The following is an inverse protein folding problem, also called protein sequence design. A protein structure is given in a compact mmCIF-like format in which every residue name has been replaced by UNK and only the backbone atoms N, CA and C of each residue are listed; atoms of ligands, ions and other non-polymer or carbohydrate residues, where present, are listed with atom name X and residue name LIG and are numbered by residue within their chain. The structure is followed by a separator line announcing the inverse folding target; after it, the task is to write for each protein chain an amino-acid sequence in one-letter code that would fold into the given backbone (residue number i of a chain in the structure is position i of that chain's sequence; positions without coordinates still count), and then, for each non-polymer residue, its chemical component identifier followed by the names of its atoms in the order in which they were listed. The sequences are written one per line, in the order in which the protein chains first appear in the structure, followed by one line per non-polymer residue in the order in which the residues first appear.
data_IF_635185098786
#
_entry.id   IF_635185098786
#
_cell.length_a   1.000
_cell.length_b   1.000
_cell.length_c   1.000
_cell.angle_alpha   90.00
_cell.angle_beta   90.00
_cell.angle_gamma   90.00
#
_symmetry.space_group_name_H-M   'P 1'
#
loop_
_entity.id
_entity.type
_entity.pdbx_description
1 polymer ?
#
# COMPACT_ATOMS: atom_id res chain seq x y z
N UNK A 1 -7.96 -26.84 26.58
CA UNK A 1 -7.76 -27.06 25.44
C UNK A 1 -7.85 -25.99 24.79
N UNK A 2 -9.29 -25.27 24.61
CA UNK A 2 -9.47 -24.30 23.62
C UNK A 2 -9.20 -23.46 23.70
N UNK A 3 -8.82 -23.13 25.04
CA UNK A 3 -8.12 -21.54 25.34
C UNK A 3 -6.72 -21.70 25.62
N UNK A 4 -5.78 -22.56 25.37
CA UNK A 4 -4.47 -23.05 25.40
C UNK A 4 -4.53 -23.11 23.82
N UNK A 5 -5.13 -23.60 22.91
CA UNK A 5 -5.22 -23.39 21.79
C UNK A 5 -5.29 -21.81 20.62
N UNK A 6 -6.01 -21.57 21.17
CA UNK A 6 -6.21 -20.14 21.35
C UNK A 6 -5.03 -18.87 22.01
N UNK A 7 -4.56 -19.10 22.82
CA UNK A 7 -3.27 -17.99 23.21
C UNK A 7 -1.69 -18.56 23.12
N UNK A 8 -2.12 -19.81 22.93
CA UNK A 8 -0.76 -20.69 22.02
C UNK A 8 -0.42 -21.31 20.88
N UNK A 9 -1.49 -20.55 19.28
CA UNK A 9 -1.22 -21.93 18.57
C UNK A 9 0.05 -21.48 18.18
N UNK A 10 0.26 -22.84 17.55
CA UNK A 10 1.34 -22.60 16.76
C UNK A 10 1.97 -21.49 15.48
N UNK A 11 2.81 -20.74 15.80
CA UNK A 11 2.95 -19.62 14.38
C UNK A 11 2.66 -20.37 13.16
N UNK A 12 2.28 -21.58 12.40
CA UNK A 12 1.68 -22.12 11.70
C UNK A 12 0.44 -22.24 11.35
N UNK A 13 -0.41 -21.96 12.56
CA UNK A 13 -1.58 -22.13 12.37
C UNK A 13 -2.80 -20.88 12.23
N UNK A 14 -2.06 -19.72 12.25
CA UNK A 14 -2.34 -18.53 12.37
C UNK A 14 -1.69 -17.53 10.93
N UNK A 15 -3.28 -16.58 10.85
CA UNK A 15 -2.53 -15.79 9.87
C UNK A 15 -1.40 -14.75 9.76
N UNK A 16 -1.36 -14.06 11.16
CA UNK A 16 -0.42 -13.59 11.71
C UNK A 16 0.05 -13.87 12.66
N UNK A 17 1.63 -13.76 12.59
CA UNK A 17 2.49 -14.23 14.00
C UNK A 17 2.43 -13.47 14.90
N UNK A 18 3.20 -13.97 16.22
CA UNK A 18 3.34 -12.48 17.09
C UNK A 18 3.43 -11.85 16.89
N UNK A 19 4.98 -11.81 15.97
CA UNK A 19 6.49 -10.72 15.65
C UNK A 19 5.78 -9.66 14.70
N UNK A 20 4.21 -10.12 13.78
CA UNK A 20 4.27 -9.64 12.77
C UNK A 20 3.08 -8.35 14.00
N UNK A 21 2.35 -9.16 14.81
CA UNK A 21 1.43 -7.98 15.24
C UNK A 21 2.04 -7.21 16.36
N UNK A 22 3.13 -7.55 16.52
CA UNK A 22 4.29 -6.36 17.59
C UNK A 22 4.97 -5.46 16.70
N UNK A 23 5.16 -5.87 15.68
CA UNK A 23 5.63 -4.70 14.49
C UNK A 23 5.00 -4.18 14.04
N UNK A 24 3.63 -4.58 13.72
CA UNK A 24 2.05 -3.70 13.31
C UNK A 24 2.06 -2.78 14.40
N UNK A 25 2.31 -3.13 15.56
CA UNK A 25 1.87 -2.22 17.05
C UNK A 25 2.68 -1.00 16.94
N UNK A 26 3.88 -0.97 16.80
CA UNK A 26 5.44 -0.11 16.95
C UNK A 26 5.05 0.88 15.85
N UNK A 27 4.54 0.27 14.68
CA UNK A 27 4.15 1.44 13.32
C UNK A 27 3.23 1.78 13.75
N UNK A 28 2.40 1.32 14.29
CA UNK A 28 0.51 1.63 14.39
C UNK A 28 0.99 2.98 15.64
N UNK A 29 1.46 3.02 16.65
CA UNK A 29 1.83 3.73 17.75
C UNK A 29 2.78 5.23 17.39
N UNK A 30 3.38 4.80 16.27
CA UNK A 30 4.12 5.88 15.38
C UNK A 30 3.40 6.70 14.53
N UNK A 31 2.21 6.54 14.19
CA UNK A 31 1.44 7.19 13.06
C UNK A 31 0.26 7.49 13.61
N UNK A 32 -0.47 7.19 14.78
CA UNK A 32 -1.35 7.52 15.81
C UNK A 32 -0.48 7.87 17.21
N UNK A 33 -0.16 8.68 16.85
CA UNK A 33 0.55 9.71 18.14
C UNK A 33 -0.37 10.06 19.24
N UNK A 34 -1.86 10.43 18.92
CA UNK A 34 -2.33 10.31 20.04
C UNK A 34 -3.41 9.66 20.98
N UNK A 35 -2.78 8.25 20.46
CA UNK A 35 -3.80 7.49 20.92
C UNK A 35 -5.17 7.13 20.65
N UNK A 36 -5.69 7.53 19.50
CA UNK A 36 -7.13 7.85 19.31
C UNK A 36 -7.56 6.75 18.45
N UNK A 37 -7.11 5.61 18.77
CA UNK A 37 -7.25 4.12 17.90
C UNK A 37 -8.09 3.95 16.63
N UNK A 38 -7.86 5.54 15.65
CA UNK A 38 -8.35 5.45 14.29
C UNK A 38 -7.27 6.50 13.96
N UNK A 39 -7.14 6.31 12.44
CA UNK A 39 -6.20 7.08 11.83
C UNK A 39 -7.05 7.93 10.26
N UNK A 40 -6.94 8.96 10.03
CA UNK A 40 -7.72 9.35 8.92
C UNK A 40 -6.67 8.35 7.87
N UNK A 41 -7.70 7.81 6.77
CA UNK A 41 -7.32 7.21 5.73
C UNK A 41 -5.72 7.18 4.76
N UNK A 42 -5.68 8.41 4.76
CA UNK A 42 -4.67 9.19 4.11
C UNK A 42 -3.20 8.75 4.90
N UNK A 43 -3.44 8.82 6.15
CA UNK A 43 -2.19 8.10 6.91
C UNK A 43 -2.21 6.79 6.71
N UNK A 44 -3.14 5.70 5.97
CA UNK A 44 -2.91 4.14 5.86
C UNK A 44 -1.30 4.27 4.54
N UNK A 45 -1.14 4.76 3.78
CA UNK A 45 -0.10 5.14 2.58
C UNK A 45 1.39 5.32 3.12
N UNK A 46 1.04 6.22 4.59
CA UNK A 46 2.28 6.26 5.55
C UNK A 46 2.92 5.27 6.17
N UNK A 47 1.81 4.57 6.82
CA UNK A 47 2.21 3.73 7.67
C UNK A 47 2.48 2.62 6.75
N UNK A 48 2.00 1.46 6.02
CA UNK A 48 2.55 0.98 4.86
C UNK A 48 3.92 0.88 4.58
N UNK A 49 4.32 1.97 4.40
CA UNK A 49 5.81 1.86 3.93
C UNK A 49 6.87 2.44 5.43
N UNK A 50 5.80 2.18 6.60
CA UNK A 50 6.99 1.89 8.19
C UNK A 50 7.10 0.22 8.28
N UNK A 51 6.34 -0.22 7.82
CA UNK A 51 6.07 -1.62 7.79
C UNK A 51 7.16 -2.48 7.42
N UNK A 52 7.85 -3.23 7.99
CA UNK A 52 9.21 -4.06 7.91
C UNK A 52 9.23 -5.33 8.31
N UNK A 53 9.75 -6.57 7.24
CA UNK A 53 10.16 -7.98 7.28
C UNK A 53 8.65 -8.60 6.89
N UNK A 54 8.13 -9.63 7.30
CA UNK A 54 6.78 -10.20 7.00
C UNK A 54 6.02 -8.94 5.97
N UNK A 55 5.45 -8.52 6.54
CA UNK A 55 4.25 -7.41 6.50
C UNK A 55 4.88 -6.09 5.72
N UNK A 56 6.46 -6.27 5.17
CA UNK A 56 7.07 -5.46 4.15
C UNK A 56 6.44 -5.51 2.89
N UNK A 57 5.68 -4.09 2.17
CA UNK A 57 4.91 -3.81 1.26
C UNK A 57 6.02 -2.91 0.15
N UNK A 58 6.33 -3.18 -0.41
CA UNK A 58 7.67 -2.13 -1.33
C UNK A 58 7.09 -1.48 -2.34
N UNK A 59 6.76 -0.46 -2.04
CA UNK A 59 5.74 0.69 -3.39
C UNK A 59 6.56 0.65 -4.19
N UNK A 60 7.95 0.26 -4.85
CA UNK A 60 8.46 0.22 -6.33
C UNK A 60 8.83 -1.82 -6.99
N UNK A 61 8.32 -2.17 -5.96
CA UNK A 61 8.65 -3.67 -6.07
C UNK A 61 6.95 -4.19 -6.17
N UNK A 62 6.64 -3.96 -4.96
CA UNK A 62 4.92 -4.53 -4.75
C UNK A 62 3.70 -3.46 -5.00
N UNK A 63 3.92 -2.57 -5.87
CA UNK A 63 3.01 -1.65 -6.84
C UNK A 63 1.91 -1.43 -6.80
N UNK A 64 1.52 -2.49 -7.42
CA UNK A 64 -0.01 -3.31 -7.45
C UNK A 64 -0.97 -3.32 -5.90
N UNK A 65 -0.27 -3.98 -5.15
CA UNK A 65 -0.58 -4.83 -3.86
C UNK A 65 -0.89 -3.34 -3.05
N UNK A 66 0.19 -2.43 -3.26
CA UNK A 66 0.04 -1.88 -2.40
C UNK A 66 -0.90 -0.50 -2.68
N UNK A 67 -1.46 -0.08 -4.48
CA UNK A 67 -2.46 -0.04 -4.64
C UNK A 67 -3.70 -0.52 -4.02
N UNK A 68 -3.90 -1.69 -3.87
CA UNK A 68 -4.61 -2.50 -3.25
C UNK A 68 -5.03 -2.53 -2.41
N UNK A 69 -4.07 -2.50 -1.17
CA UNK A 69 -4.21 -2.15 0.11
C UNK A 69 -4.42 -0.77 0.44
N UNK A 70 -4.52 0.52 -0.26
CA UNK A 70 -4.30 1.61 0.13
C UNK A 70 -6.28 2.22 -0.74
N UNK A 71 -6.09 1.29 -1.73
CA UNK A 71 -7.76 1.20 -1.99
C UNK A 71 -9.16 0.48 -1.15
N UNK A 72 -8.48 -0.24 -0.79
CA UNK A 72 -9.34 -1.44 0.23
C UNK A 72 -9.70 -0.47 1.68
N UNK A 73 -8.59 0.45 2.06
CA UNK A 73 -9.09 1.54 3.33
C UNK A 73 -9.47 2.37 3.15
N UNK A 74 -9.68 2.97 1.72
CA UNK A 74 -10.29 3.83 1.32
C UNK A 74 -11.56 3.63 1.04
N UNK A 75 -12.15 2.22 0.54
CA UNK A 75 -13.36 2.01 0.55
C UNK A 75 -14.41 1.50 1.54
N UNK A 76 -13.43 1.48 2.26
CA UNK A 76 -13.81 0.54 3.94
C UNK A 76 -15.00 1.11 4.19
N UNK A 77 -14.22 2.48 4.69
CA UNK A 77 -15.50 3.68 5.52
C UNK A 77 -15.66 4.48 4.32
N UNK A 78 -15.15 4.43 3.30
CA UNK A 78 -15.71 5.49 1.93
C UNK A 78 -14.76 6.54 2.27
N UNK A 79 -14.27 6.63 2.62
CA UNK A 79 -12.46 7.76 3.06
C UNK A 79 -12.27 8.39 4.18
N UNK A 80 -13.39 7.92 5.20
CA UNK A 80 -13.11 8.00 7.07
C UNK A 80 -11.89 7.74 7.44
N UNK A 81 -11.98 7.98 9.00
CA UNK A 81 -10.97 6.87 9.37
C UNK A 81 -10.58 5.51 9.60
N UNK A 82 -9.76 5.22 9.93
CA UNK A 82 -9.95 3.61 9.75
C UNK A 82 -9.32 3.17 11.49
N UNK A 83 -9.94 2.51 11.40
CA UNK A 83 -8.98 1.77 13.34
C UNK A 83 -7.95 0.46 12.77
N UNK A 84 -7.23 0.68 14.21
CA UNK A 84 -6.28 -0.78 14.30
C UNK A 84 -6.32 -1.61 13.80
N UNK A 85 -7.40 -2.10 14.10
CA UNK A 85 -8.30 -3.67 13.74
C UNK A 85 -8.73 -3.66 12.52
N UNK A 86 -8.89 -2.52 11.52
CA UNK A 86 -9.00 -2.47 10.23
C UNK A 86 -8.03 -2.83 9.05
N UNK A 87 -7.19 -1.89 9.61
CA UNK A 87 -5.76 -2.32 9.33
C UNK A 87 -4.74 -3.51 9.01
N UNK A 88 -5.27 -4.19 10.59
CA UNK A 88 -4.39 -5.71 10.82
C UNK A 88 -5.61 -6.53 10.47
N UNK A 89 -6.53 -6.45 9.74
CA UNK A 89 -7.21 -7.59 9.50
C UNK A 89 -6.84 -7.32 7.74
N UNK A 90 -6.81 -6.08 7.43
CA UNK A 90 -6.15 -6.49 6.12
C UNK A 90 -4.93 -7.25 5.61
N UNK A 91 -4.04 -6.43 6.77
CA UNK A 91 -2.88 -7.59 6.76
C UNK A 91 -2.82 -8.90 6.97
N UNK A 92 -4.02 -9.00 7.73
CA UNK A 92 -3.83 -10.75 7.97
C UNK A 92 -3.81 -11.89 6.71
N UNK A 93 -5.35 -11.11 5.51
CA UNK A 93 -5.57 -11.44 4.97
C UNK A 93 -4.61 -11.17 3.25
N UNK A 94 -3.97 -9.84 3.18
CA UNK A 94 -2.74 -9.78 2.35
C UNK A 94 -1.34 -10.20 2.47
N UNK A 95 -0.78 -11.02 4.00
CA UNK A 95 0.49 -11.60 4.05
C UNK A 95 0.61 -12.52 3.85
N UNK A 96 -0.24 -13.92 3.61
CA UNK A 96 -0.32 -15.31 3.43
C UNK A 96 -1.49 -15.70 2.83
N UNK A 97 -0.90 -16.76 2.21
CA UNK A 97 -2.18 -17.36 0.91
C UNK A 97 -3.19 -17.91 2.05
N UNK A 98 -4.40 -17.38 1.79
CA UNK A 98 -5.60 -17.54 2.69
C UNK A 98 -6.45 -18.73 2.04
N UNK A 99 -6.29 -19.46 1.13
CA UNK A 99 -7.00 -20.53 0.47
C UNK A 99 -6.57 -22.20 1.25
N UNK A 100 -5.51 -22.56 2.18
CA UNK A 100 -5.59 -23.29 3.16
C UNK A 100 -6.02 -23.11 4.47
N UNK A 101 -6.21 -21.10 4.75
CA UNK A 101 -6.46 -21.41 6.07
C UNK A 101 -8.09 -20.72 6.78
N UNK A 102 -8.81 -20.55 5.09
CA UNK A 102 -10.12 -20.12 5.93
C UNK A 102 -11.16 -21.04 5.65
N UNK A 103 -12.35 -21.00 6.03
CA UNK A 103 -13.36 -21.52 5.72
C UNK A 103 -13.95 -21.20 4.26
N UNK A 104 -14.44 -22.00 3.44
CA UNK A 104 -15.17 -21.63 2.49
C UNK A 104 -15.61 -20.52 1.92
N UNK A 105 -17.13 -20.39 3.53
CA UNK A 105 -18.04 -18.77 3.11
C UNK A 105 -17.12 -17.40 3.16
N UNK A 106 -15.83 -17.69 4.06
CA UNK A 106 -15.15 -16.88 4.31
C UNK A 106 -13.91 -16.51 2.99
N UNK A 107 -13.77 -17.57 2.60
CA UNK A 107 -12.76 -17.07 1.86
C UNK A 107 -13.54 -16.96 0.72
N UNK A 108 -14.57 -17.27 -0.01
CA UNK A 108 -15.72 -16.87 -1.05
C UNK A 108 -15.61 -15.55 -0.80
N UNK A 109 -15.89 -14.66 0.12
CA UNK A 109 -16.31 -12.96 0.19
C UNK A 109 -15.06 -12.51 0.10
N UNK A 110 -13.96 -13.06 0.90
CA UNK A 110 -12.31 -12.60 0.39
C UNK A 110 -12.14 -12.67 -0.83
N UNK A 111 -12.11 -13.59 -1.76
CA UNK A 111 -11.81 -13.68 -3.26
C UNK A 111 -12.77 -12.50 -3.82
N UNK A 112 -14.30 -12.48 -3.53
CA UNK A 112 -14.94 -11.61 -4.35
C UNK A 112 -14.42 -10.21 -4.01
N UNK A 113 -14.11 -9.95 -2.37
CA UNK A 113 -13.69 -8.74 -2.55
C UNK A 113 -12.86 -7.97 -2.84
N UNK A 114 -11.30 -9.23 -3.29
CA UNK A 114 -10.33 -8.79 -4.00
C UNK A 114 -10.64 -8.41 -5.23
N UNK A 115 -11.17 -9.74 -5.87
CA UNK A 115 -11.80 -9.42 -7.31
C UNK A 115 -12.05 -7.71 -7.79
N UNK A 116 -12.91 -7.38 -6.72
CA UNK A 116 -13.16 -5.76 -7.11
C UNK A 116 -12.51 -4.83 -6.59
N UNK A 117 -12.11 -5.00 -5.52
CA UNK A 117 -10.50 -4.13 -5.47
C UNK A 117 -9.84 -4.25 -6.80
N UNK A 118 -9.25 -5.01 -7.31
CA UNK A 118 -8.42 -5.22 -8.72
C UNK A 118 -9.18 -4.52 -9.75
N UNK A 119 -10.50 -4.97 -9.66
CA UNK A 119 -10.75 -4.27 -10.91
C UNK A 119 -11.11 -2.72 -10.82
N UNK A 120 -11.54 -2.32 -10.04
CA UNK A 120 -11.62 -0.72 -9.62
C UNK A 120 -10.02 -0.08 -9.27
N UNK A 121 -9.14 -0.66 -9.31
CA UNK A 121 -8.07 -0.06 -9.07
C UNK A 121 -7.28 -0.04 -10.74
N UNK A 122 -7.78 -1.16 -11.69
CA UNK A 122 -7.32 -1.00 -12.33
C UNK A 122 -8.04 0.07 -13.64
N UNK A 123 -9.34 -0.31 -13.60
CA UNK A 123 -10.23 1.09 -13.99
C UNK A 123 -9.57 2.64 -13.45
N UNK A 124 -9.16 2.51 -12.11
CA UNK A 124 -8.75 4.03 -12.15
C UNK A 124 -7.62 4.24 -12.52
N UNK A 125 -6.70 3.57 -12.67
CA UNK A 125 -5.27 3.39 -13.34
C UNK A 125 -5.43 3.64 -14.82
N UNK A 126 -6.46 3.10 -15.24
CA UNK A 126 -6.37 3.42 -16.83
C UNK A 126 -7.46 4.77 -17.05
N UNK A 127 -8.22 5.06 -16.46
CA UNK A 127 -8.55 6.69 -16.15
C UNK A 127 -7.74 7.58 -16.04
N UNK A 128 -6.81 7.29 -15.25
CA UNK A 128 -5.88 8.23 -14.61
C UNK A 128 -5.07 8.48 -15.91
N UNK A 129 -4.29 7.42 -16.67
CA UNK A 129 -3.82 7.20 -17.65
C UNK A 129 -4.08 8.17 -19.05
N UNK A 130 -5.62 7.82 -19.66
CA UNK A 130 -6.04 8.39 -20.00
C UNK A 130 -6.35 9.90 -19.98
N UNK A 131 -6.73 10.43 -18.87
CA UNK A 131 -6.44 11.82 -18.83
C UNK A 131 -5.48 12.63 -18.87
N UNK A 132 -4.24 11.92 -18.31
CA UNK A 132 -2.45 12.37 -18.88
C UNK A 132 -2.41 12.07 -20.19
N UNK A 133 -2.90 11.56 -20.98
CA UNK A 133 -2.78 11.54 -22.59
C UNK A 133 -3.80 12.77 -23.31
N UNK A 134 -4.70 13.09 -22.81
CA UNK A 134 -5.77 14.17 -23.28
C UNK A 134 -4.74 15.14 -22.74
N UNK A 135 -4.59 15.50 -21.55
CA UNK A 135 -3.34 16.44 -21.10
C UNK A 135 -2.76 17.10 -22.07
N UNK A 136 -1.53 15.84 -21.96
CA UNK A 136 -0.53 16.17 -23.07
C UNK A 136 -0.60 16.61 -24.26
N UNK A 137 -1.65 16.19 -24.90
CA UNK A 137 -2.50 16.51 -26.28
C UNK A 137 -2.77 17.89 -25.95
N UNK A 138 -3.15 17.90 -25.27
CA UNK A 138 -4.37 19.83 -24.86
C UNK A 138 -2.80 20.89 -24.83
N UNK A 139 -2.08 20.77 -24.06
CA UNK A 139 -0.97 21.23 -23.69
C UNK A 139 0.63 20.52 -24.02
N UNK A 140 0.77 21.01 -25.39
CA UNK A 140 2.08 20.18 -25.86
C UNK A 140 3.58 20.88 -25.24
N UNK A 141 3.37 21.87 -24.46
CA UNK A 141 4.36 23.05 -24.05
C UNK A 141 4.90 22.76 -22.54
N UNK A 142 4.35 21.97 -22.15
CA UNK A 142 4.70 21.61 -20.53
C UNK A 142 5.79 20.62 -20.44
N UNK A 143 6.75 19.78 -21.68
CA UNK A 143 7.46 19.09 -21.82
C UNK A 143 9.02 19.40 -22.61
N UNK A 144 9.28 20.55 -22.29
CA UNK A 144 10.33 21.18 -22.32
C UNK A 144 11.35 21.01 -21.80
N UNK A 145 10.88 21.02 -20.26
CA UNK A 145 12.03 21.15 -19.02
C UNK A 145 12.59 19.65 -18.22
N UNK A 146 12.79 18.53 -19.01
CA UNK A 146 13.18 17.65 -18.71
C UNK A 146 14.11 16.84 -19.71
N UNK A 147 15.21 17.76 -20.39
CA UNK A 147 16.64 17.24 -20.77
C UNK A 147 17.54 18.05 -20.35
N UNK A 148 18.63 18.05 -19.62
CA UNK A 148 19.86 19.38 -19.14
C UNK A 148 20.33 18.79 -20.47
N UNK A 149 20.27 20.14 -21.08
CA UNK A 149 20.91 20.82 -22.97
C UNK A 149 22.67 20.29 -22.12
N UNK A 150 23.02 19.65 -22.88
CA UNK A 150 24.85 19.14 -22.88
C UNK A 150 25.52 20.23 -23.86
N UNK A 151 24.83 21.08 -24.23
CA UNK A 151 25.66 21.95 -25.47
C UNK A 151 26.08 23.34 -24.53
N UNK A 152 25.82 24.09 -22.95
CA UNK A 152 25.80 24.21 -22.32
C UNK A 152 27.41 24.02 -21.58
N UNK A 153 28.68 24.37 -22.48
CA UNK A 153 30.08 24.35 -21.92
C UNK A 153 30.71 25.31 -22.21
N UNK A 154 31.02 26.53 -22.30
CA UNK A 154 32.06 27.42 -23.24
C UNK A 154 33.77 26.73 -23.09
N UNK A 155 34.25 26.58 -23.72
CA UNK A 155 35.69 26.00 -24.29
C UNK A 155 36.35 27.18 -23.49
N UNK A 156 37.44 26.84 -23.25
CA UNK A 156 38.45 27.88 -22.33
C UNK A 156 39.15 28.29 -23.62
N UNK A 157 39.12 29.63 -23.77
CA UNK A 157 39.83 30.35 -24.50
C UNK A 157 40.91 30.21 -24.94
N UNK A 158 41.79 30.20 -25.95
CA UNK A 158 43.21 30.94 -26.02
C UNK A 158 43.67 31.86 -25.32
N UNK A 159 44.49 31.75 -24.62
CA UNK A 159 45.59 32.85 -24.30
C UNK A 159 47.20 32.76 -24.23
N UNK A 160 47.99 33.16 -25.54
CA UNK A 160 48.96 32.98 -25.16
C UNK A 160 49.69 34.24 -25.45
N UNK A 161 50.92 34.12 -24.24
CA UNK A 161 51.83 35.01 -24.75
C UNK A 161 53.18 33.64 -24.13
#
# INVERSE_FOLDING_TARGET
MENFSLFYSSEEDALLSYADIRNFQVVWNMVDREQKRSIPVGRVKFLLRLLKGRLEVDPEKDRILFKHMCYEMDKLHNGDDVSFHDVLYMLSYRSVDIRKSLQLEELLQREELEFIIEEEVAKQTIRTWLENCLRRIRNPQTQKDSFPDITKYPHPGATGI
#
